data_IF_570854554058
#
_entry.id   IF_570854554058
#
_cell.length_a   1.000
_cell.length_b   1.000
_cell.length_c   1.000
_cell.angle_alpha   90.00
_cell.angle_beta   90.00
_cell.angle_gamma   90.00
#
_symmetry.space_group_name_H-M   'P 1'
#
loop_
_entity.id
_entity.type
_entity.pdbx_description
1 polymer ?
#
# COMPACT_ATOMS: atom_id res chain seq x y z
N UNK A 1 -6.42 -13.31 20.58
CA UNK A 1 -6.17 -13.00 19.03
C UNK A 1 -5.90 -12.11 18.73
N UNK A 2 -5.01 -11.22 18.33
CA UNK A 2 -4.10 -9.96 18.72
C UNK A 2 -4.86 -8.37 17.70
N UNK A 3 -6.38 -7.85 18.89
CA UNK A 3 -6.58 -6.42 18.16
C UNK A 3 -5.41 -5.36 18.60
N UNK A 4 -4.63 -5.45 17.55
CA UNK A 4 -3.47 -4.27 17.46
C UNK A 4 -4.23 -2.71 17.36
N UNK A 5 -4.18 -1.61 19.07
CA UNK A 5 -3.94 -0.59 18.94
C UNK A 5 -4.03 0.09 17.87
N UNK A 6 -5.53 1.28 17.74
CA UNK A 6 -5.89 2.06 17.55
C UNK A 6 -5.32 3.48 17.96
N UNK A 7 -4.00 3.44 17.35
CA UNK A 7 -3.61 4.66 17.26
C UNK A 7 -3.76 5.13 16.06
N UNK A 8 -4.50 6.63 16.10
CA UNK A 8 -4.76 7.46 15.33
C UNK A 8 -3.82 7.59 13.80
N UNK A 9 -3.33 6.06 13.47
CA UNK A 9 -1.90 6.00 12.58
C UNK A 9 -2.07 6.70 10.95
N UNK A 10 -1.51 7.13 10.44
CA UNK A 10 -1.59 7.41 9.10
C UNK A 10 -1.64 6.06 8.33
N UNK A 11 -2.06 5.83 7.06
CA UNK A 11 -2.86 4.82 6.34
C UNK A 11 -1.16 3.83 5.85
N UNK A 12 -1.22 3.00 6.04
CA UNK A 12 0.09 2.15 5.91
C UNK A 12 0.13 1.35 4.04
N UNK A 13 0.67 0.80 3.61
CA UNK A 13 1.11 0.05 2.72
C UNK A 13 0.35 -1.20 2.94
N UNK A 14 0.04 -1.53 4.33
CA UNK A 14 -0.69 -2.95 4.95
C UNK A 14 -1.86 -2.95 5.16
N UNK A 15 -2.27 -1.34 5.07
CA UNK A 15 -3.85 -0.90 5.15
C UNK A 15 -4.17 -1.48 3.76
N UNK A 16 -3.62 -0.53 3.44
CA UNK A 16 -4.08 -1.18 1.69
C UNK A 16 -3.89 -2.43 0.79
N UNK A 17 -3.17 -3.05 1.30
CA UNK A 17 -3.08 -4.60 1.04
C UNK A 17 -4.19 -5.33 1.49
N UNK A 18 -4.72 -5.28 2.49
CA UNK A 18 -5.76 -5.69 3.38
C UNK A 18 -6.75 -5.34 2.75
N UNK A 19 -7.17 -3.98 2.51
CA UNK A 19 -7.95 -3.35 1.70
C UNK A 19 -8.28 -4.31 -0.10
N UNK A 20 -7.09 -4.11 -0.97
CA UNK A 20 -7.03 -4.57 -2.39
C UNK A 20 -6.95 -6.17 -2.26
N UNK A 21 -7.13 -6.44 -0.88
CA UNK A 21 -6.95 -7.80 -1.17
C UNK A 21 -5.61 -8.39 -1.71
N UNK A 22 -4.60 -8.22 -1.46
CA UNK A 22 -3.01 -8.22 -1.91
C UNK A 22 -2.31 -8.54 -0.69
N UNK A 23 -0.98 -9.07 -0.80
CA UNK A 23 0.51 -8.88 -0.16
C UNK A 23 0.58 -7.52 -0.50
N UNK A 24 1.21 -7.21 0.63
CA UNK A 24 2.47 -6.04 0.79
C UNK A 24 3.30 -5.75 0.17
N UNK A 25 3.72 -6.37 -0.17
CA UNK A 25 4.81 -7.13 -1.36
C UNK A 25 4.22 -6.67 -2.92
N UNK A 26 2.93 -7.38 -3.26
CA UNK A 26 2.37 -6.89 -4.63
C UNK A 26 1.93 -5.26 -4.28
N UNK A 27 1.90 -4.67 -3.40
CA UNK A 27 1.36 -3.16 -2.65
C UNK A 27 2.74 -2.25 -3.59
N UNK A 28 3.65 -2.95 -2.90
CA UNK A 28 4.80 -2.11 -2.85
C UNK A 28 5.84 -2.35 -4.43
N UNK A 29 5.43 -3.13 -5.07
CA UNK A 29 5.34 -3.79 -6.76
C UNK A 29 4.69 -2.87 -7.79
N UNK A 30 3.47 -2.69 -7.25
CA UNK A 30 2.52 -2.09 -8.08
C UNK A 30 2.64 -0.23 -7.68
N UNK A 31 3.97 -0.21 -7.17
CA UNK A 31 4.15 1.32 -6.79
C UNK A 31 5.90 1.47 -7.17
N UNK A 32 6.65 0.17 -7.86
CA UNK A 32 7.62 0.53 -8.36
C UNK A 32 7.48 0.39 -9.51
N UNK A 33 8.10 1.66 -10.62
CA UNK A 33 8.33 1.73 -12.06
C UNK A 33 9.08 0.05 -12.51
N UNK A 34 8.58 -0.10 -13.24
CA UNK A 34 9.50 -1.27 -13.84
C UNK A 34 9.15 -2.80 -13.55
N UNK A 35 7.98 -3.09 -12.11
CA UNK A 35 7.52 -3.97 -11.53
C UNK A 35 6.42 -5.02 -12.38
N UNK A 36 6.62 -5.69 -12.81
CA UNK A 36 5.66 -6.70 -13.70
C UNK A 36 4.52 -6.36 -12.19
N UNK A 37 3.31 -5.99 -12.86
CA UNK A 37 2.35 -6.35 -12.18
C UNK A 37 0.92 -5.90 -12.63
N UNK A 38 -0.09 -7.10 -12.77
CA UNK A 38 -1.13 -7.32 -13.53
C UNK A 38 -1.70 -6.04 -13.56
N UNK A 39 -2.34 -5.36 -14.48
CA UNK A 39 -3.29 -3.84 -14.58
C UNK A 39 -3.97 -3.54 -13.52
N UNK A 40 -5.05 -4.78 -13.55
CA UNK A 40 -6.18 -5.38 -12.52
C UNK A 40 -6.22 -5.27 -11.19
N UNK A 41 -4.81 -5.83 -10.40
CA UNK A 41 -4.04 -5.54 -9.34
C UNK A 41 -3.43 -4.22 -9.03
N UNK A 42 -3.16 -3.71 -9.86
CA UNK A 42 -2.70 -1.90 -9.94
C UNK A 42 -4.08 -0.93 -9.60
N UNK A 43 -4.83 -1.35 -10.36
CA UNK A 43 -5.92 -0.65 -10.25
C UNK A 43 -6.49 -0.95 -8.29
N UNK A 44 -6.85 -2.34 -8.65
CA UNK A 44 -7.30 -2.46 -7.11
C UNK A 44 -6.90 -2.01 -5.90
N UNK A 45 -5.17 -1.29 -5.85
CA UNK A 45 -4.57 -1.25 -5.60
C UNK A 45 -4.83 0.76 -5.12
N UNK A 46 -4.46 0.99 -6.23
CA UNK A 46 -5.32 2.46 -6.23
C UNK A 46 -6.18 2.98 -6.03
N UNK A 47 -7.53 2.08 -5.83
CA UNK A 47 -8.75 2.25 -5.56
C UNK A 47 -9.00 2.25 -3.82
N UNK A 48 -8.31 1.50 -3.63
CA UNK A 48 -7.88 0.60 -2.12
C UNK A 48 -7.64 1.75 -1.45
N UNK A 49 -6.02 2.17 -2.24
CA UNK A 49 -5.78 3.62 -1.45
C UNK A 49 -5.53 5.06 -1.50
N UNK A 50 -6.46 5.37 -2.65
CA UNK A 50 -7.63 6.11 -2.70
C UNK A 50 -8.88 5.91 -1.36
N UNK A 51 -9.73 5.09 -1.17
CA UNK A 51 -10.17 4.92 -0.31
C UNK A 51 -10.02 5.61 1.00
N UNK A 52 -8.85 5.35 1.53
CA UNK A 52 -8.28 5.42 2.64
C UNK A 52 -7.08 6.40 2.77
N UNK A 53 -7.11 7.19 1.60
CA UNK A 53 -6.41 8.49 1.34
C UNK A 53 -4.99 8.07 1.49
N UNK A 54 -4.40 6.70 1.52
CA UNK A 54 -3.36 6.31 1.36
C UNK A 54 -2.88 7.09 -0.01
N UNK A 55 -1.42 7.86 0.24
CA UNK A 55 -1.02 8.47 -1.03
C UNK A 55 0.43 7.73 -0.65
N UNK A 56 0.86 7.19 -1.98
CA UNK A 56 2.27 6.87 -1.70
C UNK A 56 3.65 8.12 -1.49
N UNK A 57 3.74 8.30 -0.35
CA UNK A 57 4.48 9.26 0.41
C UNK A 57 5.89 8.59 -0.77
N UNK A 58 6.00 8.95 -1.56
CA UNK A 58 7.49 8.99 -2.18
C UNK A 58 9.00 9.73 -1.51
N UNK A 59 8.46 10.32 -0.29
CA UNK A 59 9.34 11.04 0.69
C UNK A 59 10.07 9.42 1.35
N UNK A 60 9.25 8.83 1.38
CA UNK A 60 10.00 7.54 2.53
C UNK A 60 10.91 6.85 1.55
N UNK A 61 11.55 7.54 0.36
CA UNK A 61 12.39 6.66 -0.48
C UNK A 61 13.48 7.21 -0.26
N UNK A 62 13.63 8.26 0.65
CA UNK A 62 15.38 8.99 1.04
C UNK A 62 15.84 8.59 2.35
N UNK A 63 15.09 7.47 3.07
CA UNK A 63 15.61 6.83 4.07
C UNK A 63 16.56 5.14 3.65
N UNK A 64 16.55 4.65 2.66
CA UNK A 64 17.69 3.76 2.52
C UNK A 64 19.10 3.87 2.36
N UNK A 65 19.97 3.87 3.37
CA UNK A 65 21.32 3.70 3.63
C UNK A 65 21.90 2.68 4.60
#
# INVERSE_FOLDING_TARGET
MQKKVRVRRAPTETDVAKLAGVSQSAVSRAFTPGASVAKTTREKILKAAQKIGYQTNLMARSLAT
#
